data_IF_931398272381
#
_entry.id   IF_931398272381
#
_cell.length_a   1.000
_cell.length_b   1.000
_cell.length_c   1.000
_cell.angle_alpha   90.00
_cell.angle_beta   90.00
_cell.angle_gamma   90.00
#
_symmetry.space_group_name_H-M   'P 1'
#
loop_
_entity.id
_entity.type
_entity.pdbx_description
1 polymer ?
#
# COMPACT_ATOMS: atom_id res chain seq x y z
N UNK A 1 14.79 10.35 -33.33
CA UNK A 1 14.90 9.78 -31.85
C UNK A 1 14.22 10.32 -30.57
N UNK A 2 13.46 10.04 -30.96
CA UNK A 2 12.61 10.05 -29.43
C UNK A 2 13.27 9.81 -28.16
N UNK A 3 13.22 10.86 -27.33
CA UNK A 3 14.81 11.10 -26.52
C UNK A 3 13.62 9.66 -25.49
N UNK A 4 14.39 9.32 -24.65
CA UNK A 4 13.71 8.04 -23.45
C UNK A 4 13.10 9.03 -22.42
N UNK A 5 11.85 8.40 -22.31
CA UNK A 5 11.09 9.83 -21.69
C UNK A 5 11.56 10.04 -20.12
N UNK A 6 11.44 10.86 -19.74
CA UNK A 6 12.02 11.49 -18.65
C UNK A 6 10.80 11.20 -17.16
N UNK A 7 11.47 11.11 -15.80
CA UNK A 7 10.66 10.82 -14.98
C UNK A 7 10.38 12.32 -14.24
N UNK A 8 9.35 13.03 -14.01
CA UNK A 8 9.32 14.36 -13.57
C UNK A 8 8.42 14.80 -12.23
N UNK A 9 8.15 15.00 -11.30
CA UNK A 9 7.46 15.49 -10.24
C UNK A 9 7.36 16.10 -9.81
N UNK A 10 5.44 16.66 -9.98
CA UNK A 10 4.80 17.57 -9.37
C UNK A 10 4.29 18.03 -8.30
N UNK A 11 4.56 18.89 -7.54
CA UNK A 11 3.94 18.76 -6.19
C UNK A 11 3.05 20.08 -5.68
N UNK A 12 1.60 19.95 -5.29
CA UNK A 12 0.88 20.88 -4.78
C UNK A 12 0.86 20.79 -3.79
N UNK A 13 -0.67 21.74 -3.05
CA UNK A 13 -0.74 21.60 -1.57
C UNK A 13 -1.41 20.54 -0.88
N UNK A 14 -1.89 19.38 -2.06
CA UNK A 14 -3.10 18.78 -1.79
C UNK A 14 -2.41 16.60 -2.26
N UNK A 15 -1.52 17.13 -3.44
CA UNK A 15 -0.98 15.77 -4.24
C UNK A 15 0.63 16.22 -4.81
N UNK A 16 0.96 14.98 -4.94
CA UNK A 16 2.43 15.11 -5.61
C UNK A 16 2.05 14.34 -6.63
N UNK A 17 2.39 14.00 -7.75
CA UNK A 17 2.17 13.32 -9.43
C UNK A 17 3.88 12.77 -9.88
N UNK A 18 4.19 12.00 -9.85
CA UNK A 18 5.06 10.77 -10.79
C UNK A 18 4.42 11.23 -12.24
N UNK A 19 5.43 11.54 -12.93
CA UNK A 19 5.05 11.59 -14.60
C UNK A 19 6.11 11.03 -15.23
N UNK A 20 6.34 10.66 -16.24
CA UNK A 20 6.80 10.46 -17.80
C UNK A 20 6.41 11.28 -19.13
N UNK A 21 7.34 11.83 -19.37
CA UNK A 21 6.29 12.92 -20.15
C UNK A 21 5.12 13.65 -19.73
N UNK A 22 4.38 13.32 -20.75
CA UNK A 22 2.85 13.89 -20.65
C UNK A 22 1.78 12.17 -19.62
N UNK A 23 1.98 11.74 -19.30
CA UNK A 23 1.72 10.34 -18.87
C UNK A 23 2.21 10.87 -17.20
N UNK A 24 0.55 10.54 -16.75
CA UNK A 24 0.95 10.55 -15.20
C UNK A 24 0.97 9.47 -14.42
N UNK A 25 2.29 8.92 -14.44
CA UNK A 25 2.29 7.03 -13.57
C UNK A 25 1.53 7.15 -12.18
N UNK A 26 1.64 7.73 -10.99
CA UNK A 26 1.17 7.48 -9.97
C UNK A 26 0.94 9.26 -9.32
N UNK A 27 -0.64 8.94 -8.78
CA UNK A 27 -0.43 10.81 -7.48
C UNK A 27 -1.00 10.12 -6.17
N UNK A 28 0.02 10.69 -5.44
CA UNK A 28 -0.24 10.68 -4.12
C UNK A 28 -1.22 11.64 -3.25
N UNK A 29 -1.77 11.92 -3.34
CA UNK A 29 -2.76 12.19 -3.00
C UNK A 29 -1.93 12.58 -0.67
N UNK A 30 -1.78 13.66 -0.68
CA UNK A 30 -1.49 14.45 0.32
C UNK A 30 -2.33 14.75 1.44
N UNK A 31 -3.60 15.31 1.05
CA UNK A 31 -4.74 15.67 2.08
C UNK A 31 -5.78 15.18 1.42
N UNK A 32 -5.97 14.48 2.17
CA UNK A 32 -7.60 13.33 1.69
C UNK A 32 -8.46 14.19 1.97
N UNK A 33 -10.03 14.27 1.29
CA UNK A 33 -10.96 15.14 1.60
C UNK A 33 -12.12 13.75 2.12
N UNK A 34 -11.55 12.93 2.16
CA UNK A 34 -12.29 11.35 3.16
C UNK A 34 -12.84 11.87 4.51
N UNK A 35 -14.12 11.44 4.48
CA UNK A 35 -14.63 10.95 5.75
C UNK A 35 -14.06 10.65 6.63
N UNK A 36 -14.08 11.17 7.95
CA UNK A 36 -13.95 9.95 9.30
C UNK A 36 -13.96 8.97 9.48
N UNK A 37 -14.97 8.02 8.91
CA UNK A 37 -15.63 7.03 9.11
C UNK A 37 -14.59 6.20 7.82
N UNK A 38 -13.97 7.03 7.04
CA UNK A 38 -12.96 5.80 5.99
C UNK A 38 -11.67 6.19 6.48
N UNK A 39 -11.21 7.01 7.44
CA UNK A 39 -10.32 6.90 8.20
C UNK A 39 -8.93 8.00 7.49
N UNK A 40 -9.13 9.05 7.48
CA UNK A 40 -8.48 10.04 6.44
C UNK A 40 -6.76 9.62 5.97
N UNK A 41 -6.31 9.47 5.12
CA UNK A 41 -4.92 9.18 5.18
C UNK A 41 -4.36 9.12 3.57
N UNK A 42 -3.32 9.61 3.49
CA UNK A 42 -2.95 9.77 2.16
C UNK A 42 -2.77 8.31 1.27
N UNK A 43 -2.95 8.52 0.16
CA UNK A 43 -2.83 7.03 -0.99
C UNK A 43 -2.40 7.45 -2.23
N UNK A 44 -2.29 6.72 -3.14
CA UNK A 44 -1.69 6.51 -4.80
C UNK A 44 -2.98 6.11 -5.31
N UNK A 45 -3.47 7.05 -5.97
CA UNK A 45 -5.04 6.76 -7.23
C UNK A 45 -4.82 7.83 -7.86
N UNK A 46 -4.70 8.08 -9.40
CA UNK A 46 -4.42 6.64 -9.76
C UNK A 46 -2.99 6.09 -10.11
N UNK A 47 -2.59 4.99 -9.62
CA UNK A 47 -1.69 4.10 -10.14
C UNK A 47 -1.90 3.53 -11.76
N UNK A 48 -1.01 3.76 -13.05
CA UNK A 48 -1.06 3.52 -13.97
C UNK A 48 0.33 2.81 -14.80
N UNK A 49 0.24 2.22 -16.13
CA UNK A 49 1.16 1.30 -16.41
C UNK A 49 1.74 2.22 -17.19
N UNK A 50 2.81 1.64 -17.87
CA UNK A 50 3.70 2.42 -19.05
C UNK A 50 2.94 2.87 -20.24
N UNK A 51 2.12 1.68 -20.42
CA UNK A 51 0.95 2.22 -21.66
C UNK A 51 -0.09 3.31 -21.18
N UNK A 52 -0.42 3.83 -19.89
CA UNK A 52 -1.04 4.48 -19.01
C UNK A 52 -2.69 3.75 -18.49
N UNK A 53 -2.46 2.22 -18.50
CA UNK A 53 -3.33 1.59 -17.96
C UNK A 53 -3.83 1.41 -16.30
N UNK A 54 -5.04 1.64 -15.96
CA UNK A 54 -5.23 2.37 -14.34
C UNK A 54 -5.14 0.94 -13.65
N UNK A 55 -4.67 0.90 -12.94
CA UNK A 55 -3.88 -0.58 -11.82
C UNK A 55 -4.12 -0.24 -10.29
N UNK A 56 -5.06 0.82 -10.23
CA UNK A 56 -5.66 1.02 -9.15
C UNK A 56 -7.63 1.06 -8.94
N UNK A 57 -7.80 0.89 -7.84
CA UNK A 57 -9.54 1.40 -7.48
C UNK A 57 -9.40 1.91 -6.15
N UNK A 58 -10.58 3.05 -6.43
CA UNK A 58 -10.49 4.35 -5.30
C UNK A 58 -12.35 4.17 -5.06
N UNK A 59 -11.90 4.31 -3.47
CA UNK A 59 -13.31 4.42 -2.75
C UNK A 59 -14.76 3.46 -3.27
N UNK A 60 -14.06 2.49 -3.33
CA UNK A 60 -14.90 1.25 -4.52
C UNK A 60 -16.87 1.21 -2.96
N UNK A 61 -17.81 1.39 -4.00
CA UNK A 61 -19.33 1.26 -3.45
C UNK A 61 -19.41 0.30 -1.78
N UNK A 62 -18.66 -0.53 -2.13
CA UNK A 62 -18.97 -1.90 -1.12
C UNK A 62 -17.87 -1.71 -0.07
N UNK A 63 -16.88 -0.83 0.07
CA UNK A 63 -15.76 -0.33 0.71
C UNK A 63 -14.90 0.53 0.45
N UNK A 64 -15.77 1.60 0.94
CA UNK A 64 -15.42 3.14 1.23
C UNK A 64 -14.43 3.52 1.05
N UNK A 65 -13.75 3.16 2.02
CA UNK A 65 -12.37 2.96 2.99
C UNK A 65 -10.94 2.80 2.43
N UNK A 66 -11.74 1.84 1.37
CA UNK A 66 -10.10 1.44 -0.06
C UNK A 66 -9.95 2.29 -0.71
N UNK A 67 -8.64 2.42 -0.78
CA UNK A 67 -8.01 3.86 -1.16
C UNK A 67 -6.52 3.24 -2.30
N UNK A 68 -7.18 2.97 -3.40
CA UNK A 68 -6.03 2.69 -4.31
C UNK A 68 -4.72 1.42 -3.50
N UNK A 69 -3.50 2.53 -3.77
CA UNK A 69 -2.47 2.05 -2.79
C UNK A 69 -2.33 2.66 -1.34
N UNK A 70 -2.45 2.10 -0.20
CA UNK A 70 -2.41 3.20 1.08
C UNK A 70 -1.59 2.36 2.15
N UNK A 71 -0.73 2.71 3.20
CA UNK A 71 -0.51 2.31 4.52
C UNK A 71 -2.14 2.27 5.38
N UNK A 72 -2.53 1.36 5.29
CA UNK A 72 -3.87 1.20 6.32
C UNK A 72 -3.85 -0.01 7.55
N UNK A 73 -4.02 0.87 8.81
CA UNK A 73 -4.45 -0.31 9.96
C UNK A 73 -5.21 -0.62 10.48
N UNK A 74 -5.79 -1.65 10.66
CA UNK A 74 -7.08 -1.66 11.56
C UNK A 74 -7.36 -1.77 12.72
N UNK A 75 -5.79 -2.32 13.74
CA UNK A 75 -5.46 -2.68 14.79
C UNK A 75 -4.50 -1.37 15.08
N UNK A 76 -4.21 -0.33 15.84
CA UNK A 76 -3.37 0.33 16.39
C UNK A 76 -3.88 0.53 17.52
N UNK A 77 -3.30 -0.27 18.79
CA UNK A 77 -3.86 -0.32 20.12
C UNK A 77 -5.44 -0.81 19.86
N UNK A 78 -6.19 0.23 20.31
CA UNK A 78 -7.68 0.07 20.09
C UNK A 78 -8.26 1.18 18.79
N UNK A 79 -7.75 2.03 18.35
CA UNK A 79 -7.77 2.68 17.11
C UNK A 79 -7.63 2.03 15.87
N UNK A 80 -8.24 2.53 14.94
CA UNK A 80 -8.64 1.91 13.44
C UNK A 80 -8.40 2.77 12.68
N UNK A 81 -7.23 2.81 12.14
CA UNK A 81 -6.95 3.21 10.49
C UNK A 81 -6.93 2.86 9.42
N UNK A 82 -7.60 1.62 9.60
CA UNK A 82 -7.94 1.18 8.00
C UNK A 82 -9.25 1.76 7.32
N UNK A 83 -10.19 2.30 8.46
CA UNK A 83 -11.72 3.01 7.89
C UNK A 83 -12.83 1.81 7.94
N UNK A 84 -14.01 2.07 7.95
CA UNK A 84 -15.21 1.30 8.62
C UNK A 84 -15.03 1.14 9.71
N UNK A 85 -15.83 -0.51 9.80
CA UNK A 85 -16.08 -0.93 11.53
C UNK A 85 -15.11 -1.68 11.53
N UNK A 86 -14.84 -1.85 13.27
CA UNK A 86 -13.72 -2.63 13.84
C UNK A 86 -14.07 -3.63 13.84
N UNK A 87 -13.54 -4.80 13.77
CA UNK A 87 -13.88 -5.97 14.24
C UNK A 87 -13.86 -6.67 15.81
N UNK A 88 -14.56 -7.11 15.92
CA UNK A 88 -14.68 -7.13 17.77
C UNK A 88 -15.27 -9.05 18.04
N UNK A 89 -14.11 -9.62 18.89
CA UNK A 89 -14.00 -11.37 18.96
C UNK A 89 -15.47 -11.37 19.45
N UNK A 90 -15.88 -12.15 19.40
CA UNK A 90 -17.44 -12.97 19.63
C UNK A 90 -18.35 -11.72 18.96
N UNK A 91 -18.47 -10.81 18.53
CA UNK A 91 -19.28 -9.66 18.08
C UNK A 91 -19.65 -9.00 17.15
N UNK A 92 -18.15 -9.55 15.79
CA UNK A 92 -18.11 -9.08 14.41
C UNK A 92 -17.65 -7.97 14.45
N UNK A 93 -18.60 -7.39 13.29
CA UNK A 93 -17.52 -5.92 12.65
C UNK A 93 -18.70 -4.93 13.18
N UNK A 94 -18.53 -4.07 14.25
CA UNK A 94 -19.20 -3.09 14.38
C UNK A 94 -18.68 -1.73 14.51
N UNK A 95 -19.25 -0.63 13.62
CA UNK A 95 -19.10 0.80 13.79
C UNK A 95 -18.61 1.33 15.46
N UNK A 96 -17.61 1.88 15.53
CA UNK A 96 -17.17 2.45 16.78
C UNK A 96 -16.58 3.78 16.41
N UNK A 97 -16.26 4.92 17.24
CA UNK A 97 -16.00 5.86 17.42
C UNK A 97 -14.27 6.21 17.64
N UNK A 98 -13.60 5.16 16.62
CA UNK A 98 -11.93 4.73 16.42
C UNK A 98 -11.52 5.17 15.55
N UNK A 99 -12.10 5.59 14.42
CA UNK A 99 -12.01 5.63 12.91
C UNK A 99 -10.57 6.99 13.38
N UNK A 100 -9.48 6.58 13.48
CA UNK A 100 -8.01 7.39 13.49
C UNK A 100 -7.87 8.06 12.05
N UNK A 101 -7.03 9.00 11.96
CA UNK A 101 -6.55 9.97 10.63
C UNK A 101 -4.65 9.93 10.69
N UNK A 102 -4.50 9.76 9.63
CA UNK A 102 -3.24 10.12 8.91
C UNK A 102 -3.26 11.36 7.89
N UNK A 103 -2.28 12.57 9.12
CA UNK A 103 -2.79 13.95 8.61
C UNK A 103 -1.35 14.60 8.44
N UNK A 104 -1.37 15.17 7.17
CA UNK A 104 -0.19 15.91 6.57
C UNK A 104 0.45 16.74 7.26
N UNK A 105 1.91 17.30 8.17
CA UNK A 105 2.41 18.16 8.40
C UNK A 105 3.15 18.89 7.90
N UNK A 106 4.41 18.23 6.90
CA UNK A 106 5.15 19.29 6.25
C UNK A 106 5.93 18.13 5.32
N UNK A 107 5.75 18.74 3.98
CA UNK A 107 7.09 18.06 2.97
C UNK A 107 8.40 18.34 2.82
N UNK A 108 9.14 17.25 3.43
CA UNK A 108 10.73 17.31 3.91
C UNK A 108 11.80 17.19 2.63
N UNK A 109 11.07 16.53 1.47
CA UNK A 109 11.64 16.04 0.01
C UNK A 109 11.04 16.61 -0.52
N UNK A 110 11.47 16.66 -2.14
CA UNK A 110 10.59 17.02 -3.32
C UNK A 110 12.07 17.20 -4.30
N UNK A 111 12.30 16.21 -5.30
CA UNK A 111 13.42 16.09 -5.77
C UNK A 111 13.30 15.15 -6.90
N UNK A 112 13.91 15.54 -8.20
CA UNK A 112 14.31 14.49 -9.20
C UNK A 112 15.64 14.65 -9.43
N UNK A 113 16.30 13.64 -8.83
CA UNK A 113 18.14 13.29 -9.31
C UNK A 113 18.34 12.24 -10.38
N UNK A 114 18.97 12.41 -11.25
CA UNK A 114 19.63 10.97 -11.85
C UNK A 114 18.27 10.35 -12.22
N UNK A 115 17.40 10.80 -12.81
CA UNK A 115 16.16 10.33 -13.26
C UNK A 115 15.10 9.42 -12.38
N UNK A 116 15.39 9.61 -10.98
CA UNK A 116 14.23 9.16 -9.95
C UNK A 116 13.93 10.40 -9.11
N UNK A 117 12.79 10.45 -9.06
CA UNK A 117 11.72 11.29 -7.91
C UNK A 117 11.41 10.94 -6.98
N UNK A 118 11.64 11.87 -5.79
CA UNK A 118 11.69 11.27 -4.12
C UNK A 118 10.56 12.43 -3.69
N UNK A 119 9.44 11.86 -3.48
CA UNK A 119 8.96 12.72 -2.29
C UNK A 119 8.79 12.21 -1.11
N UNK A 120 8.96 13.20 -0.13
CA UNK A 120 9.37 13.07 1.45
C UNK A 120 8.46 13.74 2.09
N UNK A 121 7.50 13.68 3.68
CA UNK A 121 7.07 14.29 4.38
C UNK A 121 6.82 13.59 5.80
N UNK A 122 6.28 14.76 6.45
CA UNK A 122 5.76 13.99 8.00
C UNK A 122 4.17 13.99 8.46
N UNK A 123 4.11 13.26 8.62
CA UNK A 123 2.14 12.91 8.77
C UNK A 123 2.12 12.55 11.00
N UNK A 124 1.22 13.25 11.31
CA UNK A 124 0.85 12.59 12.42
C UNK A 124 -0.34 11.95 12.56
N UNK A 125 -0.23 10.45 13.43
CA UNK A 125 -1.44 9.78 13.24
C UNK A 125 -2.43 9.92 14.59
N UNK A 126 -3.36 10.58 14.27
CA UNK A 126 -4.77 10.94 15.18
C UNK A 126 -5.97 10.23 15.28
N UNK A 127 -5.90 10.00 16.68
CA UNK A 127 -7.11 8.99 17.35
C UNK A 127 -8.26 9.70 16.74
N UNK A 128 -9.81 8.85 16.78
CA UNK A 128 -10.76 9.69 16.56
C UNK A 128 -11.11 10.91 18.02
N UNK A 129 -10.59 10.37 18.62
CA UNK A 129 -10.24 11.15 19.91
C UNK A 129 -9.74 11.99 20.43
N UNK A 130 -8.83 12.65 19.28
CA UNK A 130 -7.99 13.82 19.29
C UNK A 130 -6.69 13.69 19.56
N UNK A 131 -6.46 12.49 20.40
CA UNK A 131 -5.05 11.89 20.74
C UNK A 131 -4.00 11.76 20.15
N UNK A 132 -2.99 11.75 19.62
CA UNK A 132 -1.94 11.65 19.23
C UNK A 132 -1.18 10.31 19.07
N UNK A 133 -0.76 9.45 18.28
CA UNK A 133 -0.06 8.70 18.66
C UNK A 133 1.28 7.89 18.24
N UNK A 134 1.35 8.56 16.72
CA UNK A 134 2.60 8.70 15.85
C UNK A 134 2.55 9.63 15.30
N UNK A 135 4.75 10.12 15.24
CA UNK A 135 4.42 10.86 14.19
C UNK A 135 5.28 10.09 12.91
N UNK A 136 5.20 10.22 11.93
CA UNK A 136 5.54 9.12 10.80
C UNK A 136 6.06 10.21 10.02
N UNK A 137 7.55 9.57 9.16
CA UNK A 137 8.17 9.74 8.20
C UNK A 137 8.25 9.32 6.86
N UNK A 138 7.61 9.68 5.84
CA UNK A 138 7.30 8.29 4.87
C UNK A 138 7.86 9.22 3.43
N UNK A 139 8.33 8.49 2.32
CA UNK A 139 9.21 8.64 1.32
C UNK A 139 8.94 7.80 0.69
N UNK A 140 8.23 8.42 -0.25
CA UNK A 140 8.43 7.78 -2.48
C UNK A 140 9.03 8.32 -3.07
N UNK A 141 9.82 7.08 -3.74
CA UNK A 141 11.01 6.40 -4.94
C UNK A 141 10.32 6.41 -6.10
N UNK A 142 10.10 6.84 -6.73
CA UNK A 142 9.50 6.82 -8.58
C UNK A 142 10.83 7.09 -9.73
N UNK A 143 10.78 5.23 -10.15
CA UNK A 143 12.12 5.32 -10.98
C UNK A 143 11.74 4.55 -11.96
N UNK A 144 11.76 4.62 -13.60
CA UNK A 144 11.41 3.98 -14.55
C UNK A 144 12.56 2.71 -14.70
N UNK A 145 11.94 1.46 -14.80
CA UNK A 145 12.44 0.10 -14.86
C UNK A 145 12.86 -0.57 -16.59
N UNK A 146 12.03 0.42 -17.41
CA UNK A 146 12.24 -0.45 -18.75
C UNK A 146 11.19 0.63 -19.75
N UNK A 147 10.75 -0.23 -20.66
CA UNK A 147 9.86 0.24 -21.81
C UNK A 147 8.21 -0.12 -21.17
N UNK A 148 8.57 -1.15 -20.56
CA UNK A 148 6.77 -1.97 -19.75
C UNK A 148 6.60 -1.69 -18.15
N UNK A 149 7.42 -1.18 -17.93
CA UNK A 149 7.98 -1.03 -16.63
C UNK A 149 8.60 0.00 -15.46
N UNK A 150 7.83 0.63 -14.84
CA UNK A 150 8.79 1.46 -13.61
C UNK A 150 8.00 1.08 -11.92
N UNK A 151 8.40 1.37 -11.21
CA UNK A 151 8.54 1.64 -9.91
C UNK A 151 8.41 2.35 -8.63
N UNK A 152 8.13 2.21 -7.55
CA UNK A 152 7.81 2.93 -6.54
C UNK A 152 8.40 2.30 -5.67
N UNK A 153 8.97 2.80 -4.76
CA UNK A 153 9.27 2.65 -3.33
C UNK A 153 8.68 3.07 -2.21
N UNK A 154 7.99 2.48 -1.13
CA UNK A 154 7.74 3.93 0.27
C UNK A 154 8.06 3.13 1.09
N UNK A 155 8.68 4.08 2.01
CA UNK A 155 9.42 3.98 3.20
C UNK A 155 8.54 4.53 4.25
N UNK A 156 8.69 3.87 5.19
CA UNK A 156 7.65 4.45 6.66
C UNK A 156 8.30 4.16 7.97
N UNK A 157 8.78 5.24 8.43
CA UNK A 157 8.84 5.16 9.37
C UNK A 157 7.84 5.62 10.97
N UNK A 158 7.12 5.03 11.63
CA UNK A 158 6.27 5.29 12.74
C UNK A 158 7.43 5.49 14.43
N UNK A 159 6.85 6.69 14.73
CA UNK A 159 7.72 6.40 16.30
C UNK A 159 6.35 6.89 17.30
N UNK A 160 6.45 6.33 17.94
CA UNK A 160 5.68 6.64 19.12
C UNK A 160 5.47 7.61 20.24
N UNK A 161 4.56 8.51 19.75
CA UNK A 161 4.87 9.31 20.65
C UNK A 161 4.05 9.94 22.36
N UNK A 162 3.18 8.18 22.61
CA UNK A 162 2.64 8.10 23.72
C UNK A 162 3.16 7.43 25.00
N UNK A 163 2.89 7.77 26.26
CA UNK A 163 3.21 7.16 27.38
C UNK A 163 3.48 5.49 27.68
N UNK A 164 2.76 5.42 26.56
CA UNK A 164 2.32 3.56 26.81
C UNK A 164 2.85 2.67 25.60
N UNK A 165 3.56 1.70 25.55
CA UNK A 165 3.67 0.51 24.15
C UNK A 165 2.44 0.53 23.49
N UNK A 166 2.11 0.82 22.13
CA UNK A 166 1.07 0.53 21.50
C UNK A 166 1.42 -0.52 20.72
N UNK A 167 0.45 -1.55 20.80
CA UNK A 167 0.39 -3.30 19.87
C UNK A 167 -0.07 -2.27 17.96
N UNK A 168 0.35 -3.10 17.17
CA UNK A 168 -0.20 -2.99 15.65
C UNK A 168 -0.41 -4.69 15.37
N UNK A 169 -1.52 -4.51 15.08
CA UNK A 169 -2.18 -6.30 15.12
C UNK A 169 -3.17 -6.28 13.33
N UNK A 170 -3.81 -6.90 13.21
CA UNK A 170 -5.26 -7.59 12.32
C UNK A 170 -6.45 -8.27 13.09
N UNK A 171 -7.46 -7.93 12.36
CA UNK A 171 -8.43 -8.63 12.97
C UNK A 171 -8.20 -10.19 13.30
N UNK A 172 -7.17 -10.70 12.59
CA UNK A 172 -6.99 -12.41 13.10
C UNK A 172 -6.03 -12.12 14.08
N UNK A 173 -5.03 -10.88 14.66
CA UNK A 173 -5.06 -10.89 16.54
C UNK A 173 -6.03 -10.68 17.30
N UNK A 174 -7.06 -10.02 17.04
CA UNK A 174 -8.57 -10.16 17.70
C UNK A 174 -9.45 -10.85 17.54
N UNK A 175 -8.84 -12.32 16.75
CA UNK A 175 -9.39 -13.71 17.17
C UNK A 175 -10.25 -14.03 15.63
N UNK A 176 -10.60 -13.09 14.82
CA UNK A 176 -11.07 -13.55 13.22
C UNK A 176 -10.17 -14.32 12.30
N UNK A 177 -10.43 -15.49 12.46
CA UNK A 177 -9.25 -16.44 11.72
C UNK A 177 -9.13 -16.00 10.23
N UNK A 178 -8.09 -15.89 9.21
CA UNK A 178 -7.69 -15.44 8.43
C UNK A 178 -8.15 -14.16 7.76
N UNK A 179 -8.06 -13.46 8.63
CA UNK A 179 -8.35 -11.77 7.88
C UNK A 179 -7.38 -11.10 8.27
N UNK A 180 -6.13 -11.46 8.25
CA UNK A 180 -4.58 -10.85 8.69
C UNK A 180 -4.18 -9.28 8.15
N UNK A 181 -5.63 -8.79 7.27
CA UNK A 181 -5.05 -7.47 6.58
C UNK A 181 -4.75 -6.62 7.54
N UNK A 182 -3.80 -5.67 7.15
CA UNK A 182 -3.09 -4.55 7.88
C UNK A 182 -1.72 -4.17 7.32
N UNK A 183 -1.25 -3.25 6.83
CA UNK A 183 -0.31 -2.44 6.43
C UNK A 183 -0.56 -2.38 4.96
N UNK A 184 0.45 -2.40 4.22
CA UNK A 184 0.73 -1.35 2.65
C UNK A 184 -0.28 -2.32 2.26
N UNK A 185 -1.69 -1.91 1.61
CA UNK A 185 -2.61 -2.49 0.91
C UNK A 185 -3.02 -1.47 -0.36
N UNK A 186 -3.02 -2.18 -1.53
CA UNK A 186 -3.23 -2.41 -2.90
C UNK A 186 -4.76 -3.25 -2.88
N UNK A 187 -5.45 -2.06 -3.33
CA UNK A 187 -7.20 -2.61 -4.42
C UNK A 187 -6.94 -2.21 -5.94
N UNK A 188 -7.01 -3.10 -6.44
CA UNK A 188 -6.94 -3.45 -7.92
C UNK A 188 -8.26 -3.36 -8.47
N UNK A 189 -8.20 -2.48 -10.23
CA UNK A 189 -9.85 -2.38 -10.57
C UNK A 189 -10.78 -3.30 -10.37
N UNK A 190 -11.98 -3.25 -10.44
CA UNK A 190 -13.33 -4.78 -10.33
C UNK A 190 -12.57 -5.58 -11.73
N UNK A 191 -12.45 -5.40 -12.71
CA UNK A 191 -11.82 -6.10 -14.02
C UNK A 191 -10.67 -6.69 -13.81
N UNK A 192 -10.22 -6.92 -12.60
CA UNK A 192 -9.22 -7.85 -12.31
C UNK A 192 -9.47 -8.81 -11.02
N UNK A 193 -10.66 -8.29 -10.96
CA UNK A 193 -11.77 -10.08 -10.05
C UNK A 193 -11.40 -11.27 -11.05
N UNK A 194 -11.14 -12.04 -9.98
CA UNK A 194 -10.55 -13.70 -10.34
C UNK A 194 -8.97 -13.82 -11.55
N UNK A 195 -8.08 -12.17 -11.14
CA UNK A 195 -7.28 -12.10 -11.40
C UNK A 195 -5.35 -13.56 -10.76
N UNK A 196 -4.94 -13.50 -11.81
CA UNK A 196 -3.55 -14.57 -11.13
C UNK A 196 -2.71 -13.88 -9.89
N UNK A 197 -2.48 -14.66 -8.94
CA UNK A 197 -1.34 -14.30 -8.31
C UNK A 197 -0.03 -15.11 -8.52
N UNK A 198 0.97 -14.41 -7.98
CA UNK A 198 1.93 -14.86 -8.56
C UNK A 198 3.07 -14.77 -7.54
N UNK A 199 3.84 -15.97 -7.39
CA UNK A 199 4.65 -16.01 -6.35
C UNK A 199 5.65 -16.99 -6.85
N UNK A 200 7.04 -16.49 -5.84
CA UNK A 200 8.46 -17.88 -5.97
C UNK A 200 8.18 -18.80 -6.52
N UNK A 201 7.02 -19.73 -5.62
CA UNK A 201 6.27 -20.96 -5.96
C UNK A 201 5.84 -21.18 -6.76
N UNK A 202 4.86 -20.33 -7.71
CA UNK A 202 3.97 -20.39 -9.00
C UNK A 202 2.69 -19.57 -8.57
N UNK A 203 2.03 -19.97 -9.70
CA UNK A 203 0.85 -19.17 -9.97
C UNK A 203 -0.64 -19.96 -8.95
N UNK A 204 -1.25 -19.18 -8.51
CA UNK A 204 -2.88 -19.14 -7.92
C UNK A 204 -3.51 -18.32 -7.40
N UNK A 205 -4.95 -18.43 -7.06
CA UNK A 205 -6.17 -17.80 -6.06
C UNK A 205 -5.77 -17.66 -4.67
N UNK A 206 -6.28 -16.15 -4.99
CA UNK A 206 -5.96 -15.50 -3.29
C UNK A 206 -6.43 -16.46 -1.97
N UNK A 207 -7.44 -17.40 -2.37
CA UNK A 207 -7.53 -18.14 -1.38
C UNK A 207 -6.43 -19.44 -1.04
N UNK A 208 -5.71 -19.72 -1.76
CA UNK A 208 -5.06 -20.22 -2.08
C UNK A 208 -3.62 -19.77 -1.00
N UNK A 209 -3.32 -18.45 -1.68
CA UNK A 209 -2.37 -17.95 -1.06
C UNK A 209 -2.56 -16.94 0.46
N UNK A 210 -3.43 -16.50 0.75
CA UNK A 210 -3.67 -15.78 2.01
C UNK A 210 -3.12 -16.83 3.29
N UNK A 211 -2.76 -16.17 4.13
CA UNK A 211 -2.29 -15.74 5.05
C UNK A 211 -0.51 -17.36 4.99
N UNK A 212 -0.17 -17.13 3.59
CA UNK A 212 1.10 -18.14 3.44
C UNK A 212 2.25 -16.84 3.46
N UNK A 213 3.34 -17.06 3.62
CA UNK A 213 4.73 -15.99 3.55
C UNK A 213 5.44 -16.39 2.58
N UNK A 214 5.80 -15.13 2.03
CA UNK A 214 6.39 -14.83 0.57
C UNK A 214 7.21 -13.23 0.54
N UNK A 215 8.45 -13.26 0.12
CA UNK A 215 9.61 -11.99 0.21
C UNK A 215 8.66 -11.50 -0.75
N UNK A 216 7.71 -11.93 -2.06
CA UNK A 216 7.19 -10.85 -2.84
C UNK A 216 5.65 -11.73 -3.37
N UNK A 217 4.83 -10.79 -4.12
CA UNK A 217 3.86 -11.46 -4.41
C UNK A 217 3.26 -10.52 -5.48
N UNK A 218 2.91 -10.90 -7.30
CA UNK A 218 2.76 -10.25 -7.95
C UNK A 218 0.97 -10.70 -8.32
N UNK A 219 0.73 -9.74 -9.35
CA UNK A 219 -0.93 -9.82 -9.81
C UNK A 219 -0.87 -9.62 -10.88
N UNK A 220 -1.66 -10.03 -11.51
CA UNK A 220 -1.86 -10.12 -12.92
C UNK A 220 -3.78 -10.25 -12.92
N UNK A 221 -3.59 -8.80 -14.11
CA UNK A 221 -5.16 -8.72 -13.93
C UNK A 221 -5.79 -8.20 -15.31
N UNK A 222 -6.78 -8.57 -16.19
CA UNK A 222 -7.16 -8.05 -17.35
C UNK A 222 -8.21 -6.54 -17.30
N UNK A 223 -7.68 -6.00 -18.63
CA UNK A 223 -8.91 -4.98 -18.15
C UNK A 223 -9.70 -5.13 -19.35
N UNK A 224 -11.05 -4.37 -18.49
CA UNK A 224 -12.39 -4.25 -19.29
C UNK A 224 -12.12 -2.68 -20.44
N UNK A 225 -12.92 -3.20 -21.64
CA UNK A 225 -13.13 -2.20 -22.61
C UNK A 225 -12.10 -2.26 -23.47
N UNK A 226 -10.32 -3.01 -22.96
CA UNK A 226 -9.31 -2.48 -23.58
C UNK A 226 -9.17 -4.23 -23.82
N UNK A 227 -7.98 -4.83 -24.85
CA UNK A 227 -7.56 -6.41 -24.62
C UNK A 227 -6.28 -6.20 -23.92
N UNK A 228 -6.07 -5.70 -22.93
CA UNK A 228 -4.61 -5.91 -22.68
C UNK A 228 -4.20 -6.41 -21.05
N UNK A 229 -3.51 -6.79 -20.39
CA UNK A 229 -2.87 -7.22 -19.11
C UNK A 229 -2.42 -6.87 -18.21
N UNK A 230 -2.20 -6.26 -17.27
CA UNK A 230 -1.25 -5.22 -16.54
C UNK A 230 -0.87 -6.56 -15.13
N UNK A 231 0.12 -6.02 -14.69
CA UNK A 231 1.22 -7.22 -13.76
C UNK A 231 1.33 -5.60 -12.26
N UNK A 232 0.83 -5.92 -11.19
CA UNK A 232 1.34 -5.52 -10.07
C UNK A 232 2.07 -6.23 -9.37
N UNK A 233 3.53 -5.98 -8.91
CA UNK A 233 4.52 -6.67 -7.86
C UNK A 233 4.74 -6.26 -6.77
N UNK A 234 4.35 -6.87 -5.39
CA UNK A 234 5.16 -5.99 -4.18
C UNK A 234 6.03 -6.72 -3.81
N UNK A 235 7.00 -6.27 -4.05
CA UNK A 235 8.28 -6.90 -2.51
C UNK A 235 8.63 -6.21 -1.41
N UNK A 236 8.45 -7.06 -0.09
CA UNK A 236 8.82 -6.79 1.11
C UNK A 236 10.01 -6.53 1.27
N UNK A 237 10.48 -5.72 2.28
CA UNK A 237 12.18 -5.11 2.48
C UNK A 237 12.26 -6.21 3.40
N UNK A 238 13.81 -6.63 3.20
CA UNK A 238 14.36 -7.73 4.07
C UNK A 238 14.98 -7.45 5.84
N UNK A 239 14.83 -6.03 5.42
CA UNK A 239 14.36 -5.47 7.14
C UNK A 239 13.07 -5.16 7.62
N UNK A 240 12.10 -5.48 7.03
CA UNK A 240 10.69 -5.36 7.61
C UNK A 240 10.75 -6.22 9.01
N UNK A 241 9.79 -5.77 9.94
CA UNK A 241 9.48 -6.67 11.01
C UNK A 241 8.69 -7.80 10.57
N UNK A 242 8.74 -8.99 11.05
CA UNK A 242 8.26 -10.44 10.47
C UNK A 242 8.54 -10.45 8.93
N UNK A 243 9.54 -10.27 8.49
CA UNK A 243 10.33 -10.57 7.16
C UNK A 243 10.36 -11.77 6.93
N UNK A 244 10.05 -12.75 5.93
CA UNK A 244 9.27 -12.60 5.07
C UNK A 244 7.63 -12.75 5.85
N UNK A 245 6.90 -11.31 5.33
CA UNK A 245 5.17 -11.58 6.10
C UNK A 245 4.44 -12.85 5.49
N UNK A 246 3.49 -12.65 6.18
CA UNK A 246 2.52 -13.03 5.68
C UNK A 246 1.26 -12.25 5.00
N UNK A 247 0.40 -12.87 3.75
CA UNK A 247 0.31 -12.03 3.19
C UNK A 247 -1.26 -12.10 2.91
N UNK A 248 -1.89 -10.93 3.70
CA UNK A 248 -3.63 -10.84 2.93
C UNK A 248 -3.47 -10.88 1.22
N UNK A 249 -4.56 -11.83 0.31
CA UNK A 249 -4.38 -11.25 -0.42
C UNK A 249 -5.99 -11.61 -1.09
N UNK A 250 -6.02 -11.45 -2.12
CA UNK A 250 -7.63 -11.55 -2.36
C UNK A 250 -7.39 -11.89 -4.36
N UNK A 251 -8.26 -12.51 -4.91
CA UNK A 251 -8.77 -11.96 -6.47
C UNK A 251 -10.24 -12.09 -6.93
N UNK A 252 -11.30 -13.46 -5.86
CA UNK A 252 -12.25 -14.05 -6.44
C UNK A 252 -12.85 -12.70 -5.29
N UNK A 253 -12.72 -12.44 -4.53
CA UNK A 253 -13.93 -11.31 -4.24
C UNK A 253 -13.23 -9.82 -4.75
N UNK A 254 -12.41 -9.56 -4.98
CA UNK A 254 -11.63 -8.24 -5.76
C UNK A 254 -10.27 -8.90 -5.64
N UNK A 255 -9.40 -8.26 -6.56
CA UNK A 255 -8.15 -7.97 -6.82
C UNK A 255 -7.29 -7.23 -5.19
N UNK A 256 -6.69 -8.17 -4.62
CA UNK A 256 -6.28 -6.93 -3.25
C UNK A 256 -4.41 -8.16 -2.82
N UNK A 257 -3.69 -6.84 -2.46
CA UNK A 257 -2.65 -7.68 -2.13
C UNK A 257 -1.91 -6.63 -0.91
N UNK A 258 -1.48 -7.29 0.02
CA UNK A 258 -1.32 -6.70 1.68
C UNK A 258 -0.44 -7.89 2.01
N UNK A 259 1.07 -7.59 2.09
CA UNK A 259 2.25 -7.75 3.08
C UNK A 259 1.68 -7.56 4.20
N UNK A 260 1.44 -8.61 5.29
CA UNK A 260 1.19 -7.98 6.30
C UNK A 260 2.15 -8.59 7.76
N UNK A 261 2.78 -7.44 8.46
CA UNK A 261 3.86 -8.03 9.20
C UNK A 261 3.39 -7.82 10.75
N UNK A 262 1.63 -8.01 10.84
CA UNK A 262 1.44 -8.01 12.03
C UNK A 262 -0.05 -8.90 11.63
N UNK A 263 0.08 -10.13 10.78
CA UNK A 263 -0.48 -11.17 10.26
C UNK A 263 -1.33 -12.02 11.62
N UNK A 264 -0.96 -12.30 11.98
CA UNK A 264 -0.69 -13.16 12.93
C UNK A 264 -1.09 -12.73 14.48
N UNK A 265 0.30 -12.19 14.48
CA UNK A 265 1.00 -11.78 15.90
C UNK A 265 0.70 -10.30 15.59
N UNK A 266 0.67 -9.68 16.89
CA UNK A 266 1.09 -8.29 17.35
C UNK A 266 2.30 -7.78 17.26
N UNK A 267 3.02 -6.49 17.00
CA UNK A 267 4.09 -5.97 16.79
C UNK A 267 3.89 -4.86 17.76
N UNK A 268 4.44 -4.74 18.69
CA UNK A 268 4.87 -3.83 19.67
C UNK A 268 5.90 -2.65 19.73
N UNK A 269 5.64 -1.59 19.50
CA UNK A 269 6.12 -0.75 19.10
C UNK A 269 6.15 0.86 20.63
N UNK A 270 7.54 0.04 21.37
CA UNK A 270 7.76 0.53 22.92
C UNK A 270 7.61 2.29 22.66
N UNK A 271 7.26 2.78 23.98
CA UNK A 271 7.23 4.32 24.29
C UNK A 271 8.45 5.04 23.60
N UNK A 272 8.73 6.27 22.63
CA UNK A 272 9.65 6.67 21.95
C UNK A 272 10.30 5.58 20.64
N UNK A 273 9.96 4.59 20.78
CA UNK A 273 10.43 3.40 19.74
C UNK A 273 9.73 3.93 18.35
N UNK A 274 10.55 3.50 17.49
CA UNK A 274 10.13 3.64 15.94
C UNK A 274 10.23 2.36 15.19
N UNK A 275 9.12 2.06 14.14
CA UNK A 275 8.70 1.10 13.64
C UNK A 275 8.90 1.08 12.13
N UNK A 276 10.11 0.53 11.63
CA UNK A 276 10.23 1.30 9.68
C UNK A 276 9.99 -0.13 8.97
N UNK A 277 9.08 0.56 7.69
CA UNK A 277 8.67 -0.66 7.11
C UNK A 277 8.79 -0.12 5.52
N UNK A 278 9.56 -0.34 4.75
CA UNK A 278 9.90 -0.90 3.34
C UNK A 278 9.76 -1.52 2.37
N UNK A 279 8.69 -1.21 0.86
CA UNK A 279 8.82 -1.82 0.31
C UNK A 279 8.79 -1.13 -1.29
N UNK A 280 8.96 -2.12 -1.94
CA UNK A 280 9.12 -1.92 -3.67
C UNK A 280 7.69 -2.49 -4.62
N UNK A 281 6.82 -1.55 -5.12
CA UNK A 281 6.06 -1.70 -6.01
C UNK A 281 6.25 -1.88 -7.77
N UNK A 282 6.32 -2.87 -8.42
CA UNK A 282 6.42 -2.58 -9.53
C UNK A 282 5.09 -2.52 -10.13
N UNK A 283 4.91 -1.82 -11.75
CA UNK A 283 3.56 -1.49 -12.30
C UNK A 283 4.17 -2.36 -13.68
N UNK A 284 3.81 -2.94 -14.72
CA UNK A 284 4.04 -3.50 -15.94
C UNK A 284 2.73 -3.54 -16.88
N UNK A 285 3.02 -2.91 -18.01
CA UNK A 285 2.25 -3.85 -19.03
C UNK A 285 2.66 -5.26 -19.50
N UNK A 286 2.30 -6.15 -18.59
CA UNK A 286 2.99 -7.57 -18.76
C UNK A 286 1.61 -8.46 -18.12
N UNK A 287 1.50 -9.51 -18.30
CA UNK A 287 1.35 -10.73 -17.89
C UNK A 287 1.87 -11.50 -15.98
N UNK A 288 1.47 -12.43 -16.13
CA UNK A 288 2.44 -13.41 -15.08
C UNK A 288 3.57 -13.77 -14.89
N UNK A 289 4.19 -13.92 -16.23
CA UNK A 289 5.78 -14.40 -16.67
C UNK A 289 6.48 -13.16 -16.43
N UNK A 290 6.32 -11.63 -16.41
CA UNK A 290 7.26 -11.26 -15.90
C UNK A 290 7.58 -11.03 -14.67
N UNK A 291 6.76 -11.79 -14.07
CA UNK A 291 6.74 -11.63 -12.16
C UNK A 291 7.87 -11.44 -11.90
N UNK A 292 8.38 -12.71 -11.62
CA UNK A 292 10.03 -12.83 -11.34
C UNK A 292 10.74 -12.10 -11.49
N UNK A 293 10.88 -11.72 -12.85
CA UNK A 293 12.67 -11.15 -13.62
C UNK A 293 11.77 -9.53 -13.04
N UNK A 294 10.46 -8.72 -12.58
CA UNK A 294 10.37 -7.65 -12.07
C UNK A 294 10.47 -7.57 -10.49
N UNK A 295 10.42 -9.22 -10.24
CA UNK A 295 10.51 -8.90 -8.43
C UNK A 295 11.89 -8.79 -8.29
N UNK A 296 13.41 -9.44 -8.79
CA UNK A 296 14.60 -8.85 -9.12
C UNK A 296 14.92 -7.37 -9.31
N UNK A 297 14.71 -7.07 -10.45
CA UNK A 297 15.01 -5.90 -10.46
C UNK A 297 13.75 -4.82 -8.92
N UNK A 298 13.05 -5.09 -8.33
CA UNK A 298 12.04 -4.55 -7.26
C UNK A 298 13.47 -5.03 -6.04
N UNK A 299 13.81 -6.25 -6.17
CA UNK A 299 14.91 -6.20 -4.79
C UNK A 299 15.99 -5.33 -5.01
N UNK A 300 16.35 -5.06 -6.12
CA UNK A 300 17.80 -4.32 -6.08
C UNK A 300 17.69 -3.14 -6.29
N UNK A 301 16.13 -2.20 -5.85
CA UNK A 301 16.27 -0.98 -5.79
C UNK A 301 15.77 -0.31 -4.28
N UNK A 302 15.35 -1.73 -3.20
CA UNK A 302 14.89 -1.66 -2.01
C UNK A 302 16.12 -1.69 -1.09
#
# INVERSE_FOLDING_TARGET
>A
MTSSPRLDLEVDETSASFRAGNLELGRYVIVPDSPQLESPKPYLDPLRTRAGHVVTLFRPWDHVWHKGLAWSLPVVGDENFWGGPTYLRGEGYRQLPNNGAQVHRAVSEATVVDGVARFGHTLDWTAQAGARLFTEDRTLTARLLGGDAWALTIEIGMTNDTDAAIALGSPTTRGRENAGYGGLFWRGPRSFTDGVLVTATGEGTGAEFRGRRSEWMGFAGRHDVIDATSLVVMVDGADNPNHPPQWFARSEEFAGLNPAPFFSDELEIPVGGTATFRYAIGIADAGSERAASLADELRAIL
#
